data_IF_453702380555
#
_entry.id   IF_453702380555
#
_cell.length_a   1.000
_cell.length_b   1.000
_cell.length_c   1.000
_cell.angle_alpha   90.00
_cell.angle_beta   90.00
_cell.angle_gamma   90.00
#
_symmetry.space_group_name_H-M   'P 1'
#
loop_
_entity.id
_entity.type
_entity.pdbx_description
1 polymer ?
#
# COMPACT_ATOMS: atom_id res chain seq x y z
N UNK A 1 13.50 -14.62 8.27
CA UNK A 1 12.17 -13.92 8.84
C UNK A 1 11.39 -14.07 7.19
N UNK A 2 9.94 -14.69 7.00
CA UNK A 2 9.29 -14.47 6.01
C UNK A 2 8.54 -14.03 6.17
N UNK A 3 8.75 -12.57 5.52
CA UNK A 3 7.58 -11.37 5.59
C UNK A 3 6.41 -11.73 4.82
N UNK A 4 6.63 -12.58 3.78
CA UNK A 4 5.54 -12.76 2.34
C UNK A 4 4.10 -12.71 3.11
N UNK A 5 3.47 -13.09 4.15
CA UNK A 5 2.29 -12.78 4.91
C UNK A 5 2.23 -12.16 5.78
N UNK A 6 3.37 -11.10 6.34
CA UNK A 6 2.76 -10.37 7.63
C UNK A 6 1.89 -9.26 7.46
N UNK A 7 0.83 -8.99 7.79
CA UNK A 7 -0.01 -8.05 7.39
C UNK A 7 0.29 -6.68 8.53
N UNK A 8 1.67 -6.40 8.52
CA UNK A 8 2.06 -4.96 9.81
C UNK A 8 2.83 -4.49 8.04
N UNK A 9 2.25 -3.18 8.90
CA UNK A 9 2.98 -2.09 8.09
C UNK A 9 4.50 -2.07 7.59
N UNK A 10 5.27 -2.84 8.70
CA UNK A 10 6.48 -3.61 8.26
C UNK A 10 6.50 -3.94 6.93
N UNK A 11 6.27 -5.58 7.01
CA UNK A 11 5.48 -6.40 6.11
C UNK A 11 5.01 -6.04 4.57
N UNK A 12 3.97 -4.81 4.57
CA UNK A 12 3.76 -3.98 3.44
C UNK A 12 5.00 -3.38 2.53
N UNK A 13 5.26 -2.59 3.48
CA UNK A 13 6.88 -2.09 3.14
C UNK A 13 7.61 -2.64 2.81
N UNK A 14 8.10 -3.76 3.00
CA UNK A 14 8.93 -4.74 2.45
C UNK A 14 8.94 -5.18 1.29
N UNK A 15 7.28 -5.94 1.12
CA UNK A 15 6.64 -6.28 -0.31
C UNK A 15 6.56 -5.28 -1.43
N UNK A 16 6.27 -4.07 -1.40
CA UNK A 16 6.36 -3.13 -1.89
C UNK A 16 7.64 -2.33 -2.05
N UNK A 17 8.75 -3.01 -1.49
CA UNK A 17 10.11 -1.90 -1.20
C UNK A 17 9.57 -0.33 -1.18
N UNK A 18 8.89 0.14 -0.28
CA UNK A 18 9.08 1.03 -0.04
C UNK A 18 9.70 1.86 1.49
N UNK A 19 10.32 2.63 2.08
CA UNK A 19 10.26 3.42 3.44
C UNK A 19 9.16 3.51 4.35
N UNK A 20 8.69 3.07 5.29
CA UNK A 20 8.34 3.32 6.00
C UNK A 20 7.74 5.00 6.08
N UNK A 21 8.80 5.64 5.77
CA UNK A 21 7.95 7.39 5.95
C UNK A 21 7.55 7.30 4.77
N UNK A 22 7.71 6.77 3.42
CA UNK A 22 6.73 6.97 2.45
C UNK A 22 5.76 6.71 2.82
N UNK A 23 5.19 5.35 3.65
CA UNK A 23 4.12 4.78 3.82
C UNK A 23 3.31 6.02 4.44
N UNK A 24 3.63 6.27 5.16
CA UNK A 24 3.06 7.58 5.80
C UNK A 24 2.63 8.62 5.13
N UNK A 25 3.69 8.79 4.10
CA UNK A 25 3.16 10.21 2.93
C UNK A 25 2.16 9.54 2.24
N UNK A 26 2.00 8.63 1.92
CA UNK A 26 0.89 8.00 1.10
C UNK A 26 -0.53 7.80 1.96
N UNK A 27 -0.66 7.56 3.16
CA UNK A 27 -1.62 7.38 4.02
C UNK A 27 -1.74 8.92 4.23
N UNK A 28 -1.19 10.20 4.69
CA UNK A 28 -1.45 11.37 5.16
C UNK A 28 -1.80 12.33 3.67
N UNK A 29 -1.59 11.41 2.21
CA UNK A 29 -1.88 12.21 1.03
C UNK A 29 -3.66 11.05 0.42
N UNK A 30 -3.48 10.31 1.77
CA UNK A 30 -4.70 9.59 1.11
C UNK A 30 -5.04 8.56 0.15
N UNK A 31 -3.63 8.09 -0.31
CA UNK A 31 -3.48 7.33 -1.37
C UNK A 31 -2.48 6.44 -1.23
N UNK A 32 -2.89 5.64 0.46
CA UNK A 32 -2.00 4.86 1.27
C UNK A 32 -2.91 3.08 0.77
N UNK A 33 -2.79 2.27 1.13
CA UNK A 33 -3.59 0.96 1.08
C UNK A 33 -4.77 0.91 2.36
N UNK A 34 -5.69 0.45 2.32
CA UNK A 34 -6.88 0.11 3.00
C UNK A 34 -6.17 -0.24 4.85
N UNK A 35 -6.70 -0.19 5.68
CA UNK A 35 -5.79 -0.36 6.61
C UNK A 35 -7.41 -1.17 7.62
N UNK A 36 -7.19 -1.90 8.41
CA UNK A 36 -7.50 -2.57 9.46
C UNK A 36 -7.30 -2.70 10.68
N UNK A 37 -7.96 -2.58 11.85
CA UNK A 37 -7.29 -2.49 13.12
C UNK A 37 -7.70 -3.25 13.92
N UNK A 38 -6.93 -3.97 15.16
CA UNK A 38 -6.98 -5.57 15.75
C UNK A 38 -6.29 -4.81 17.01
N UNK A 39 -7.00 -4.56 17.93
CA UNK A 39 -6.99 -3.62 19.31
C UNK A 39 -5.78 -2.24 18.71
N UNK A 40 -4.27 -2.50 19.54
CA UNK A 40 -3.74 -1.28 19.21
C UNK A 40 -3.00 -1.18 17.97
N UNK A 41 -2.93 -2.62 16.80
CA UNK A 41 -2.46 -3.02 15.78
C UNK A 41 -2.88 -2.41 14.55
N UNK A 42 -2.30 -2.12 13.87
CA UNK A 42 -2.77 -1.92 12.13
C UNK A 42 -2.07 -2.54 11.33
N UNK A 43 -3.05 -2.82 10.36
CA UNK A 43 -2.79 -4.16 9.81
C UNK A 43 -3.19 -4.00 8.23
N UNK A 44 -2.70 -4.67 7.23
CA UNK A 44 -3.31 -4.09 6.05
C UNK A 44 -3.18 -5.48 5.07
N UNK A 45 -4.61 -6.16 4.84
CA UNK A 45 -4.80 -7.40 4.17
C UNK A 45 -4.79 -7.47 2.73
N UNK A 46 -4.14 -8.90 2.56
CA UNK A 46 -3.24 -8.91 1.22
C UNK A 46 -4.35 -8.52 0.10
N UNK A 47 -5.49 -8.46 0.11
CA UNK A 47 -6.91 -7.75 -0.54
C UNK A 47 -6.76 -6.00 -0.79
N UNK A 48 -6.66 -5.45 0.34
CA UNK A 48 -6.01 -4.06 0.03
C UNK A 48 -5.08 -3.60 -0.04
N UNK A 49 -3.70 -4.89 0.07
CA UNK A 49 -2.84 -4.38 -0.91
C UNK A 49 -2.98 -4.83 -2.15
N UNK A 50 -3.73 -5.13 -2.32
CA UNK A 50 -3.60 -5.88 -4.09
C UNK A 50 -4.72 -4.61 -4.77
N UNK A 51 -5.82 -4.35 -3.85
CA UNK A 51 -6.80 -3.16 -4.59
C UNK A 51 -5.52 -1.80 -4.61
N UNK A 52 -4.76 -1.65 -3.26
CA UNK A 52 -3.58 -0.40 -3.93
C UNK A 52 -2.80 -0.62 -4.81
N UNK A 53 -2.37 -1.72 -5.07
CA UNK A 53 -1.70 -1.56 -6.55
C UNK A 53 -2.24 -1.71 -7.88
N UNK A 54 -3.81 -2.25 -7.77
CA UNK A 54 -4.51 -1.81 -9.11
C UNK A 54 -4.94 -0.55 -8.80
N UNK A 55 -4.90 0.31 -8.06
CA UNK A 55 -4.97 2.00 -7.88
C UNK A 55 -3.85 2.59 -8.74
N UNK A 56 -2.61 2.29 -8.16
CA UNK A 56 -1.50 2.58 -9.17
C UNK A 56 -1.20 2.16 -10.74
N UNK A 57 -1.49 1.29 -10.80
CA UNK A 57 -1.22 0.83 -12.17
C UNK A 57 -2.66 1.45 -13.03
N UNK A 58 -4.10 2.01 -12.80
CA UNK A 58 -4.51 2.53 -12.91
C UNK A 58 -4.09 4.21 -13.21
N UNK A 59 -4.04 4.78 -12.14
CA UNK A 59 -3.54 6.17 -11.90
C UNK A 59 -2.20 6.34 -13.12
N UNK A 60 -1.09 5.30 -13.00
CA UNK A 60 -0.01 5.38 -14.44
C UNK A 60 -0.52 5.35 -15.43
N UNK A 61 -1.93 4.28 -16.10
CA UNK A 61 -2.39 4.51 -16.87
C UNK A 61 -3.34 5.46 -17.46
N UNK A 62 -3.97 5.71 -16.83
CA UNK A 62 -4.61 7.63 -16.67
C UNK A 62 -3.42 8.78 -17.07
N UNK A 63 -2.20 8.86 -16.60
CA UNK A 63 -1.74 9.28 -17.35
C UNK A 63 -1.16 9.43 -18.29
N UNK A 64 -0.57 7.87 -18.44
CA UNK A 64 0.30 7.99 -19.85
C UNK A 64 -1.02 8.34 -20.90
N UNK A 65 -1.79 7.76 -20.80
CA UNK A 65 -3.26 8.09 -21.64
C UNK A 65 -3.71 9.74 -22.23
N UNK A 66 -3.49 10.46 -21.13
CA UNK A 66 -3.59 11.83 -20.88
C UNK A 66 -1.81 12.90 -22.02
N UNK A 67 -1.21 12.33 -21.67
CA UNK A 67 -0.28 12.37 -22.07
C UNK A 67 0.27 11.91 -24.03
N UNK A 68 -0.85 10.98 -24.29
CA UNK A 68 -0.57 10.27 -25.68
C UNK A 68 -1.67 11.37 -26.63
#
# INVERSE_FOLDING_TARGET
>A
MNTDRDPSIHGFCLRQKISRSSYYNLVAEGTGPREYRVGKLVRISEEAEAEWVRQREAEHAARVVEAA
#
